data_IF_916815821573
#
_entry.id   IF_916815821573
#
_cell.length_a   1.000
_cell.length_b   1.000
_cell.length_c   1.000
_cell.angle_alpha   90.00
_cell.angle_beta   90.00
_cell.angle_gamma   90.00
#
_symmetry.space_group_name_H-M   'P 1'
#
loop_
_entity.id
_entity.type
_entity.pdbx_description
1 polymer ?
#
# COMPACT_ATOMS: atom_id res chain seq x y z
N UNK A 1 12.33 23.09 32.75
CA UNK A 1 13.91 22.06 33.05
C UNK A 1 14.73 22.58 33.83
N UNK A 2 15.06 23.50 33.53
CA UNK A 2 16.24 24.60 34.47
C UNK A 2 15.89 24.57 35.55
N UNK A 3 14.83 25.36 35.74
CA UNK A 3 14.21 25.03 37.35
C UNK A 3 14.45 23.92 38.30
N UNK A 4 14.08 23.00 37.74
CA UNK A 4 14.52 21.59 38.43
C UNK A 4 15.78 20.79 38.52
N UNK A 5 16.34 21.11 37.49
CA UNK A 5 17.85 20.57 37.79
C UNK A 5 18.76 21.40 38.52
N UNK A 6 18.56 23.07 38.41
CA UNK A 6 19.45 23.98 39.26
C UNK A 6 19.22 23.06 40.64
N UNK A 7 18.53 23.39 41.37
CA UNK A 7 18.33 23.37 42.95
C UNK A 7 18.72 21.89 43.42
N UNK A 8 19.98 21.03 42.12
CA UNK A 8 20.40 19.92 42.43
C UNK A 8 22.03 19.77 42.58
N UNK A 9 22.34 20.91 41.47
CA UNK A 9 23.72 20.82 41.45
C UNK A 9 24.54 21.93 42.40
N UNK A 10 23.50 23.16 42.81
CA UNK A 10 23.88 24.05 43.32
C UNK A 10 24.69 23.84 44.61
N UNK A 11 23.99 22.40 45.69
CA UNK A 11 25.20 22.10 46.72
C UNK A 11 26.56 21.66 46.20
N UNK A 12 26.78 21.59 45.09
CA UNK A 12 27.59 20.97 44.76
C UNK A 12 28.98 22.13 44.12
N UNK A 13 28.36 23.54 44.51
CA UNK A 13 29.19 24.06 43.76
C UNK A 13 28.83 24.49 42.58
N UNK A 14 28.62 24.14 41.29
CA UNK A 14 28.08 24.34 39.88
C UNK A 14 27.14 25.06 39.89
N UNK A 15 27.51 26.33 38.94
CA UNK A 15 26.28 27.05 38.39
C UNK A 15 26.24 26.64 36.93
N UNK A 16 24.83 26.61 36.55
CA UNK A 16 24.62 25.95 34.96
C UNK A 16 23.94 26.95 34.02
N UNK A 17 25.25 27.51 33.44
CA UNK A 17 25.04 28.56 32.07
C UNK A 17 23.60 28.27 31.15
N UNK A 18 24.55 26.78 30.55
CA UNK A 18 23.49 26.16 29.69
C UNK A 18 23.64 24.91 29.49
N UNK A 19 22.59 24.13 28.83
CA UNK A 19 21.73 23.05 29.02
C UNK A 19 21.30 23.06 27.43
N UNK A 20 21.63 21.95 26.64
CA UNK A 20 21.43 21.21 25.20
C UNK A 20 21.46 19.89 25.94
N UNK A 21 19.98 19.25 25.12
CA UNK A 21 19.84 18.21 25.08
C UNK A 21 20.09 17.85 23.52
N UNK A 22 21.61 16.85 23.14
CA UNK A 22 21.46 16.61 21.91
C UNK A 22 20.92 15.09 21.54
N UNK A 23 20.76 14.17 22.49
CA UNK A 23 20.21 13.11 21.79
C UNK A 23 19.24 12.51 22.93
N UNK A 24 18.55 12.20 23.06
CA UNK A 24 17.27 11.89 23.93
C UNK A 24 17.12 10.28 23.47
N UNK A 25 18.14 9.21 23.61
CA UNK A 25 18.26 7.73 23.27
C UNK A 25 16.66 7.49 23.60
N UNK A 26 15.87 6.96 22.33
CA UNK A 26 14.49 7.02 22.88
C UNK A 26 14.48 5.56 23.06
N UNK A 27 13.64 5.18 24.03
CA UNK A 27 13.36 3.76 24.69
C UNK A 27 13.19 2.77 23.59
N UNK A 28 14.02 1.72 23.59
CA UNK A 28 13.69 0.49 22.82
C UNK A 28 12.22 0.16 22.16
N UNK A 29 11.46 0.34 23.17
CA UNK A 29 9.86 -0.68 22.76
C UNK A 29 9.67 1.00 21.99
N UNK A 30 10.10 2.52 21.38
CA UNK A 30 9.16 3.38 20.86
C UNK A 30 10.31 3.03 19.29
N UNK A 31 11.98 2.70 19.66
CA UNK A 31 12.89 2.88 18.78
C UNK A 31 12.08 1.61 17.48
N UNK A 32 11.29 0.45 18.36
CA UNK A 32 11.21 -0.96 17.47
C UNK A 32 9.68 -0.25 16.74
N UNK A 33 8.51 0.43 17.57
CA UNK A 33 7.81 0.83 16.92
C UNK A 33 7.98 1.81 15.75
N UNK A 34 8.98 2.71 15.92
CA UNK A 34 9.09 3.60 14.77
C UNK A 34 9.85 2.68 13.26
N UNK A 35 10.34 1.43 13.43
CA UNK A 35 10.51 0.75 12.58
C UNK A 35 9.56 -0.26 12.01
N UNK A 36 8.54 -0.39 13.04
CA UNK A 36 7.62 -1.31 12.49
C UNK A 36 6.70 -0.15 11.42
N UNK A 37 6.65 0.74 12.02
CA UNK A 37 5.90 2.23 11.16
C UNK A 37 6.57 2.13 9.74
N UNK A 38 7.64 2.67 9.67
CA UNK A 38 8.47 2.91 8.68
C UNK A 38 8.72 1.94 7.84
N UNK A 39 8.71 0.62 8.41
CA UNK A 39 8.83 -0.62 7.66
C UNK A 39 7.43 -0.73 6.78
N UNK A 40 6.03 -0.70 7.23
CA UNK A 40 4.72 -0.68 6.97
C UNK A 40 4.82 0.71 5.39
N UNK A 41 5.52 1.66 5.63
CA UNK A 41 5.21 2.74 5.08
C UNK A 41 6.42 2.42 3.93
N UNK A 42 7.32 1.65 4.03
CA UNK A 42 7.71 1.78 3.15
C UNK A 42 7.88 0.65 1.76
N UNK A 43 7.04 -0.74 2.40
CA UNK A 43 7.28 -1.82 1.56
C UNK A 43 5.75 -1.48 0.36
N UNK A 44 4.78 -0.45 0.55
CA UNK A 44 3.92 -0.55 -0.50
C UNK A 44 2.80 -1.45 -0.85
N UNK A 45 3.31 -2.81 -1.00
CA UNK A 45 2.59 -3.65 -1.39
C UNK A 45 2.84 -4.86 0.05
N UNK A 46 1.00 -4.84 0.58
CA UNK A 46 1.04 -5.63 1.54
C UNK A 46 1.13 -6.94 1.34
N UNK A 47 1.34 -7.99 0.11
CA UNK A 47 1.77 -8.71 0.39
C UNK A 47 3.48 -9.23 0.56
N UNK A 48 3.99 -8.19 0.33
CA UNK A 48 5.61 -8.62 0.16
C UNK A 48 5.85 -8.24 1.76
N UNK A 49 4.92 -7.20 2.56
CA UNK A 49 5.05 -7.28 4.28
C UNK A 49 4.93 -8.48 4.79
N UNK A 50 3.35 -8.81 4.41
CA UNK A 50 2.83 -10.30 4.86
C UNK A 50 4.09 -11.16 4.94
N UNK A 51 4.19 -11.52 3.44
CA UNK A 51 5.63 -12.96 3.14
C UNK A 51 6.98 -12.03 4.37
N UNK A 52 7.65 -11.16 4.49
CA UNK A 52 8.52 -10.86 5.35
C UNK A 52 8.39 -11.03 6.66
N UNK A 53 7.06 -10.36 6.90
CA UNK A 53 6.99 -10.70 8.62
C UNK A 53 6.40 -12.25 8.94
N UNK A 54 5.99 -12.96 7.91
CA UNK A 54 5.93 -14.23 8.02
C UNK A 54 7.26 -14.92 8.17
N UNK A 55 8.35 -14.97 7.33
CA UNK A 55 9.72 -15.57 7.40
C UNK A 55 10.47 -14.97 8.64
N UNK A 56 9.94 -13.88 8.89
CA UNK A 56 10.79 -13.31 10.51
C UNK A 56 10.09 -14.03 11.26
N UNK A 57 9.00 -14.14 11.68
CA UNK A 57 8.23 -15.21 12.59
C UNK A 57 8.98 -16.65 12.30
N UNK A 58 9.09 -17.12 10.93
CA UNK A 58 10.04 -18.63 10.71
C UNK A 58 10.81 -18.37 11.11
N UNK A 59 11.83 -17.44 11.47
CA UNK A 59 12.98 -17.39 11.69
C UNK A 59 13.43 -17.07 13.53
N UNK A 60 12.11 -16.82 13.71
CA UNK A 60 12.54 -16.83 15.46
C UNK A 60 12.09 -18.38 15.96
N UNK A 61 10.92 -18.89 15.68
CA UNK A 61 10.48 -19.76 15.68
C UNK A 61 11.31 -20.79 15.30
N UNK A 62 12.53 -21.14 14.47
CA UNK A 62 13.68 -21.87 13.94
C UNK A 62 14.80 -21.64 15.24
N UNK A 63 14.47 -20.29 15.56
CA UNK A 63 16.10 -19.93 16.62
C UNK A 63 15.39 -20.19 18.32
N UNK A 64 13.95 -20.94 18.53
CA UNK A 64 13.36 -21.27 19.70
C UNK A 64 12.68 -22.63 19.00
N UNK A 65 13.22 -23.72 19.22
CA UNK A 65 12.17 -24.78 18.68
C UNK A 65 11.95 -25.27 20.18
N UNK A 66 12.33 -24.78 21.48
CA UNK A 66 11.65 -25.57 23.02
C UNK A 66 10.49 -24.55 23.17
N UNK A 67 10.35 -23.95 22.64
CA UNK A 67 9.07 -22.61 22.93
C UNK A 67 8.07 -23.13 21.99
N UNK A 68 6.35 -22.85 22.71
CA UNK A 68 5.30 -23.55 22.16
C UNK A 68 5.11 -22.13 21.20
N UNK A 69 5.59 -21.48 21.19
CA UNK A 69 6.04 -20.42 19.45
C UNK A 69 6.06 -21.33 18.16
N UNK A 70 7.06 -22.28 18.46
CA UNK A 70 6.84 -23.31 17.42
C UNK A 70 6.02 -24.04 16.96
N UNK A 71 4.90 -24.42 17.83
CA UNK A 71 3.81 -25.40 17.55
C UNK A 71 2.43 -23.99 16.92
N UNK A 72 2.34 -23.05 17.54
CA UNK A 72 1.57 -21.65 17.02
C UNK A 72 2.33 -21.49 15.59
N UNK A 73 3.94 -21.09 15.42
CA UNK A 73 4.25 -20.63 13.97
C UNK A 73 4.07 -21.78 12.89
N UNK A 74 4.78 -23.35 13.89
CA UNK A 74 4.53 -24.31 12.96
C UNK A 74 3.11 -24.82 12.44
N UNK A 75 2.22 -24.74 13.22
CA UNK A 75 0.33 -25.24 13.13
C UNK A 75 0.21 -23.36 11.91
N UNK A 76 0.24 -22.69 12.57
CA UNK A 76 -0.09 -20.97 11.73
C UNK A 76 0.01 -21.44 10.33
N UNK A 77 1.70 -21.22 10.18
CA UNK A 77 2.06 -21.43 8.59
C UNK A 77 1.83 -22.72 7.92
N UNK A 78 1.44 -23.98 9.35
CA UNK A 78 0.89 -25.03 8.47
C UNK A 78 -0.25 -25.12 8.31
N UNK A 79 -0.90 -24.34 8.66
CA UNK A 79 -2.52 -23.87 8.31
C UNK A 79 -2.73 -23.18 7.09
N UNK A 80 -1.66 -22.16 7.35
CA UNK A 80 -1.75 -21.52 5.62
C UNK A 80 -1.25 -21.74 4.10
N UNK A 81 0.05 -22.94 5.01
CA UNK A 81 0.39 -23.63 3.81
C UNK A 81 -0.36 -24.72 3.63
N UNK A 82 -0.89 -25.02 4.34
CA UNK A 82 -2.14 -26.38 4.55
C UNK A 82 -3.27 -25.35 3.55
N UNK A 83 -3.81 -24.31 3.79
CA UNK A 83 -4.87 -23.00 3.01
C UNK A 83 -3.98 -23.16 1.55
N UNK A 84 -2.95 -22.88 1.56
CA UNK A 84 -2.65 -22.70 -0.33
C UNK A 84 -2.29 -24.12 -0.48
N UNK A 85 -1.74 -25.20 0.29
CA UNK A 85 -1.93 -26.67 -0.66
C UNK A 85 -3.44 -26.85 -0.82
N UNK A 86 -4.24 -27.10 0.01
CA UNK A 86 -5.44 -27.53 -0.30
C UNK A 86 -6.05 -26.57 -1.43
N UNK A 87 -6.01 -25.35 -1.38
CA UNK A 87 -6.23 -24.29 -2.92
C UNK A 87 -5.52 -24.98 -3.88
N UNK A 88 -4.00 -26.01 -3.77
CA UNK A 88 -3.51 -26.38 -5.10
C UNK A 88 -3.76 -27.99 -5.36
N UNK A 89 -4.61 -29.02 -4.29
CA UNK A 89 -4.95 -29.86 -4.35
C UNK A 89 -6.02 -29.84 -4.49
N UNK A 90 -7.15 -28.63 -4.37
CA UNK A 90 -8.45 -28.86 -4.57
C UNK A 90 -8.55 -28.28 -6.04
N UNK A 91 -8.35 -28.36 -7.09
CA UNK A 91 -8.14 -28.39 -8.38
C UNK A 91 -8.14 -29.86 -9.36
N UNK A 92 -9.00 -30.87 -9.74
CA UNK A 92 -9.29 -30.41 -10.98
C UNK A 92 -10.94 -30.11 -11.63
N UNK A 93 -10.97 -28.91 -11.88
CA UNK A 93 -12.31 -29.10 -12.30
C UNK A 93 -11.75 -27.71 -13.25
N UNK A 94 -12.33 -27.76 -14.28
CA UNK A 94 -12.22 -26.96 -15.37
C UNK A 94 -12.74 -25.90 -15.25
N UNK A 95 -12.95 -24.88 -14.15
CA UNK A 95 -13.25 -23.74 -13.94
C UNK A 95 -13.09 -22.66 -15.42
N UNK A 96 -14.12 -22.51 -16.27
CA UNK A 96 -14.29 -21.76 -17.34
C UNK A 96 -13.72 -20.00 -17.07
N UNK A 97 -13.02 -20.19 -17.93
CA UNK A 97 -12.06 -19.13 -18.48
C UNK A 97 -12.95 -17.95 -18.55
N UNK A 98 -12.91 -16.87 -17.34
CA UNK A 98 -13.14 -15.52 -16.84
C UNK A 98 -12.48 -14.87 -18.75
N UNK A 99 -13.32 -14.41 -19.51
CA UNK A 99 -12.83 -13.79 -20.28
C UNK A 99 -11.82 -12.97 -19.87
N UNK A 100 -10.29 -13.42 -20.53
CA UNK A 100 -9.09 -12.19 -21.05
C UNK A 100 -9.52 -11.17 -21.02
N UNK A 101 -9.77 -9.92 -20.48
CA UNK A 101 -10.74 -8.53 -20.81
C UNK A 101 -8.95 -8.30 -21.30
N UNK A 102 -8.72 -8.60 -22.98
CA UNK A 102 -8.11 -7.83 -23.38
C UNK A 102 -7.59 -6.08 -23.10
N UNK A 103 -6.42 -6.34 -23.00
CA UNK A 103 -5.49 -5.18 -22.54
C UNK A 103 -5.70 -4.29 -23.50
N UNK A 104 -6.16 -2.87 -23.97
CA UNK A 104 -5.89 -1.91 -24.91
C UNK A 104 -4.75 -1.07 -24.32
N UNK A 105 -4.19 -0.49 -25.72
CA UNK A 105 -2.93 0.46 -25.64
C UNK A 105 -3.49 1.65 -24.75
N UNK A 106 -2.52 2.10 -24.11
CA UNK A 106 -2.79 3.52 -23.45
C UNK A 106 -2.80 4.28 -24.85
N UNK A 107 -3.68 5.42 -25.09
CA UNK A 107 -3.34 6.79 -25.99
C UNK A 107 -2.17 7.76 -25.70
N UNK A 108 -1.37 7.20 -24.80
CA UNK A 108 -0.43 7.87 -24.77
C UNK A 108 1.13 7.55 -24.66
N UNK A 109 1.08 6.70 -23.62
CA UNK A 109 2.15 6.10 -23.40
C UNK A 109 2.59 4.45 -23.73
N UNK A 110 1.73 3.84 -25.19
CA UNK A 110 1.22 2.68 -25.45
C UNK A 110 1.14 1.24 -24.36
N UNK A 111 1.11 1.30 -22.74
CA UNK A 111 1.38 0.74 -22.13
C UNK A 111 -0.12 -0.04 -21.90
N UNK A 112 -0.31 -1.72 -21.77
CA UNK A 112 -1.02 -1.80 -21.25
C UNK A 112 -2.23 -1.73 -20.25
N UNK A 113 -3.55 -1.17 -20.75
CA UNK A 113 -4.33 -0.88 -19.44
C UNK A 113 -5.98 -1.25 -19.47
N UNK A 114 -6.27 -1.72 -18.41
CA UNK A 114 -7.93 -2.20 -18.36
C UNK A 114 -9.20 -1.54 -19.36
N UNK A 115 -9.34 -2.41 -20.49
CA UNK A 115 -10.70 -1.77 -21.44
C UNK A 115 -11.45 -0.78 -20.36
N UNK A 116 -12.17 0.83 -20.74
CA UNK A 116 -13.08 1.46 -19.94
C UNK A 116 -12.22 2.37 -19.12
N UNK A 117 -10.96 1.88 -18.78
CA UNK A 117 -10.23 3.01 -17.82
C UNK A 117 -9.99 4.70 -18.03
N UNK A 118 -10.78 5.28 -17.58
CA UNK A 118 -10.81 6.97 -17.33
C UNK A 118 -8.96 7.42 -17.36
N UNK A 119 -8.40 7.42 -16.74
CA UNK A 119 -7.05 7.18 -16.71
C UNK A 119 -6.04 6.28 -16.59
N UNK A 120 -4.89 6.37 -17.14
CA UNK A 120 -3.97 5.42 -17.17
C UNK A 120 -3.21 5.27 -16.24
N UNK A 121 -3.07 4.16 -15.14
CA UNK A 121 -2.18 4.30 -14.30
C UNK A 121 -0.96 4.11 -14.12
N UNK A 122 -0.33 4.36 -15.81
CA UNK A 122 1.42 4.13 -15.87
C UNK A 122 1.76 5.10 -16.18
N UNK A 123 0.47 6.05 -16.78
CA UNK A 123 1.10 8.08 -16.64
C UNK A 123 0.44 8.88 -16.19
N UNK A 124 -0.50 8.61 -15.93
CA UNK A 124 -1.59 9.35 -15.53
C UNK A 124 -2.61 9.95 -16.53
N UNK A 125 -2.09 9.77 -18.05
CA UNK A 125 -3.17 10.52 -19.11
C UNK A 125 -4.36 9.99 -19.45
N UNK A 126 -5.70 10.64 -19.49
CA UNK A 126 -7.14 10.27 -19.68
C UNK A 126 -7.16 9.61 -21.10
N UNK A 127 -7.95 8.65 -20.42
CA UNK A 127 -7.98 7.85 -21.89
C UNK A 127 -9.43 7.79 -22.65
N UNK A 128 -10.20 8.00 -22.01
CA UNK A 128 -11.37 8.75 -22.67
C UNK A 128 -11.08 10.19 -23.36
N UNK A 129 -11.19 9.74 -24.84
CA UNK A 129 -11.81 11.06 -25.83
C UNK A 129 -12.60 11.79 -25.21
N UNK A 130 -12.75 13.07 -24.93
CA UNK A 130 -13.41 13.35 -24.02
C UNK A 130 -14.93 13.88 -25.41
N UNK A 131 -16.24 13.21 -24.77
CA UNK A 131 -17.28 13.79 -26.39
C UNK A 131 -17.00 14.46 -26.22
N UNK A 132 -17.30 14.51 -27.51
CA UNK A 132 -17.82 16.11 -28.60
C UNK A 132 -18.91 16.82 -27.84
N UNK A 133 -18.44 17.68 -27.80
CA UNK A 133 -19.76 18.85 -26.60
C UNK A 133 -20.90 19.71 -28.17
N UNK A 134 -21.91 19.94 -27.46
CA UNK A 134 -22.81 20.82 -28.60
C UNK A 134 -22.34 22.24 -28.32
N UNK A 135 -22.15 22.46 -29.91
CA UNK A 135 -21.34 24.01 -30.14
C UNK A 135 -22.65 25.01 -29.70
N UNK A 136 -23.74 24.95 -29.23
CA UNK A 136 -24.63 25.59 -29.18
C UNK A 136 -24.96 25.82 -27.61
N UNK A 137 -24.92 24.59 -27.05
CA UNK A 137 -25.75 24.92 -25.83
C UNK A 137 -24.45 24.11 -24.85
N UNK A 138 -23.52 23.77 -24.95
CA UNK A 138 -22.22 22.65 -24.49
C UNK A 138 -22.89 21.08 -23.70
N UNK A 139 -23.80 20.75 -24.50
CA UNK A 139 -24.49 19.73 -24.02
C UNK A 139 -23.50 18.15 -24.30
N UNK A 140 -23.26 17.28 -23.69
CA UNK A 140 -22.34 16.57 -23.84
C UNK A 140 -23.15 15.33 -25.37
N UNK A 141 -22.49 15.27 -26.47
CA UNK A 141 -23.09 15.01 -27.96
C UNK A 141 -22.69 13.16 -27.95
N UNK A 142 -23.24 12.42 -28.60
CA UNK A 142 -22.68 11.22 -28.63
C UNK A 142 -21.94 11.30 -29.76
N UNK A 143 -20.72 10.31 -29.87
CA UNK A 143 -19.84 10.24 -30.89
C UNK A 143 -20.26 9.95 -32.48
N UNK A 144 -20.24 10.85 -33.04
CA UNK A 144 -21.17 10.72 -34.33
C UNK A 144 -22.28 11.49 -34.54
N UNK A 145 -23.22 12.38 -33.53
CA UNK A 145 -24.26 12.54 -33.74
C UNK A 145 -24.38 13.80 -34.30
N UNK A 146 -25.20 14.05 -35.47
CA UNK A 146 -25.40 15.07 -36.39
C UNK A 146 -26.48 15.98 -35.88
N UNK A 147 -26.93 16.13 -35.07
CA UNK A 147 -27.93 17.16 -33.84
C UNK A 147 -27.97 17.22 -32.63
N UNK A 148 -27.69 17.85 -31.98
CA UNK A 148 -28.23 17.78 -30.59
C UNK A 148 -29.62 17.53 -30.01
N UNK A 149 -29.43 16.84 -29.25
CA UNK A 149 -30.78 15.85 -28.55
C UNK A 149 -31.42 16.61 -27.45
N UNK A 150 -30.28 18.15 -26.95
CA UNK A 150 -30.95 18.79 -25.70
C UNK A 150 -30.98 19.88 -26.49
N UNK A 151 -31.03 20.51 -27.68
CA UNK A 151 -31.13 21.58 -27.99
C UNK A 151 -32.01 21.41 -29.49
N UNK A 152 -31.14 20.18 -30.52
CA UNK A 152 -32.10 20.11 -31.72
C UNK A 152 -31.31 20.82 -32.85
N UNK A 153 -30.00 21.56 -32.33
CA UNK A 153 -29.00 22.08 -33.56
C UNK A 153 -28.26 20.77 -34.01
N UNK A 154 -27.79 21.37 -35.43
CA UNK A 154 -26.82 20.62 -35.78
C UNK A 154 -25.34 20.87 -35.81
N UNK A 155 -25.16 19.48 -35.62
CA UNK A 155 -23.62 19.33 -35.01
C UNK A 155 -22.52 19.41 -35.95
#
# INVERSE_FOLDING_TARGET
>A
MLGAISPKIAPLGLKLDSFVIENISLPEEVEKAMDRRTSMGVVGDMNRYAQFQSAEAIRDAANNPSGGAGLGAGMGAGMAMGQMMHNAFQQPAPQQAAPQQAAVPCVSCQKPIAPGSRFCPECGAAQQKAAPVCKACNAPLNEGAKFCPACGEQQ
#
